data_IF_874169282511
#
_entry.id   IF_874169282511
#
_cell.length_a   1.000
_cell.length_b   1.000
_cell.length_c   1.000
_cell.angle_alpha   90.00
_cell.angle_beta   90.00
_cell.angle_gamma   90.00
#
_symmetry.space_group_name_H-M   'P 1'
#
loop_
_entity.id
_entity.type
_entity.pdbx_description
1 polymer ?
#
# COMPACT_ATOMS: atom_id res chain seq x y z
N UNK A 1 27.70 23.27 -2.54
CA UNK A 1 27.36 21.69 -1.90
C UNK A 1 27.01 21.14 -1.48
N UNK A 2 25.70 20.60 -2.29
CA UNK A 2 24.55 20.14 -2.19
C UNK A 2 24.28 19.09 -1.07
N UNK A 3 23.69 19.00 -0.22
CA UNK A 3 24.24 18.34 1.29
C UNK A 3 23.37 17.20 0.97
N UNK A 4 22.45 16.79 -0.55
CA UNK A 4 21.94 15.87 -0.91
C UNK A 4 23.41 14.79 -1.10
N UNK A 5 23.84 15.01 -2.15
CA UNK A 5 25.25 14.22 -2.52
C UNK A 5 25.49 13.66 -1.49
N UNK A 6 25.82 13.71 -0.24
CA UNK A 6 26.79 13.15 0.74
C UNK A 6 25.91 11.84 0.98
N UNK A 7 24.87 12.03 0.74
CA UNK A 7 24.10 10.42 0.93
C UNK A 7 24.28 9.79 -0.75
N UNK A 8 24.79 8.42 -0.55
CA UNK A 8 24.86 8.36 -1.51
C UNK A 8 23.57 7.51 -2.66
N UNK A 9 23.91 7.51 -3.70
CA UNK A 9 22.69 6.90 -4.53
C UNK A 9 21.38 5.80 -3.95
N UNK A 10 22.22 5.08 -3.09
CA UNK A 10 21.61 4.08 -2.16
C UNK A 10 20.46 4.13 -1.13
N UNK A 11 20.73 5.79 -0.52
CA UNK A 11 20.28 6.12 0.38
C UNK A 11 19.09 7.36 -0.48
N UNK A 12 19.22 7.78 -1.31
CA UNK A 12 18.47 8.58 -1.82
C UNK A 12 17.28 7.85 -2.32
N UNK A 13 17.71 6.80 -3.11
CA UNK A 13 16.92 5.71 -3.51
C UNK A 13 16.96 4.35 -3.12
N UNK A 14 16.02 3.77 -1.91
CA UNK A 14 15.54 3.11 -1.28
C UNK A 14 15.85 1.40 -2.04
N UNK A 15 16.30 0.96 -2.28
CA UNK A 15 16.59 0.10 -3.18
C UNK A 15 15.96 -1.73 -2.81
N UNK A 16 15.95 -1.37 -1.37
CA UNK A 16 15.26 -2.52 -0.67
C UNK A 16 13.60 -2.58 -0.71
N UNK A 17 13.16 -0.96 -0.42
CA UNK A 17 11.95 -0.88 -0.40
C UNK A 17 11.65 -1.36 -1.72
N UNK A 18 12.24 -0.68 -2.78
CA UNK A 18 12.21 -1.28 -4.34
C UNK A 18 11.72 -2.77 -4.42
N UNK A 19 12.82 -2.96 -4.13
CA UNK A 19 12.90 -4.59 -4.07
C UNK A 19 11.31 -5.34 -3.27
N UNK A 20 11.36 -4.94 -2.33
CA UNK A 20 9.75 -5.37 -1.95
C UNK A 20 8.60 -5.04 -2.73
N UNK A 21 8.59 -4.04 -3.42
CA UNK A 21 7.46 -3.87 -3.44
C UNK A 21 7.62 -4.51 -4.83
N UNK A 22 8.04 -4.58 -5.25
CA UNK A 22 8.41 -5.13 -6.50
C UNK A 22 7.67 -6.34 -6.69
N UNK A 23 8.27 -7.38 -5.21
CA UNK A 23 8.11 -8.90 -4.62
C UNK A 23 6.59 -8.66 -4.47
N UNK A 24 5.82 -7.64 -3.41
CA UNK A 24 4.72 -7.47 -3.74
C UNK A 24 3.88 -7.53 -5.05
N UNK A 25 4.38 -6.93 -5.84
CA UNK A 25 3.85 -6.50 -7.24
C UNK A 25 3.54 -7.75 -8.28
N UNK A 26 5.00 -8.68 -7.93
CA UNK A 26 4.56 -9.40 -8.58
C UNK A 26 3.79 -10.84 -8.12
N UNK A 27 3.79 -11.05 -6.57
CA UNK A 27 2.65 -12.06 -5.68
C UNK A 27 1.34 -11.29 -6.81
N UNK A 28 0.99 -10.37 -6.11
CA UNK A 28 -0.43 -9.45 -6.83
C UNK A 28 -0.56 -10.01 -7.97
N UNK A 29 -0.09 -9.79 -9.21
CA UNK A 29 -0.14 -10.36 -10.72
C UNK A 29 0.40 -11.79 -10.63
N UNK A 30 1.07 -12.56 -10.03
CA UNK A 30 0.95 -14.21 -10.28
C UNK A 30 -0.60 -14.68 -9.60
N UNK A 31 -1.06 -13.81 -8.29
CA UNK A 31 -2.36 -14.52 -8.17
C UNK A 31 -3.56 -13.84 -9.35
N UNK A 32 -3.14 -12.67 -9.74
CA UNK A 32 -3.91 -12.04 -10.68
C UNK A 32 -4.11 -13.29 -11.78
N UNK A 33 -3.03 -13.54 -12.80
CA UNK A 33 -2.89 -14.81 -13.80
C UNK A 33 -3.56 -15.88 -13.17
N UNK A 34 -3.78 -16.24 -11.58
CA UNK A 34 -3.99 -18.06 -11.36
C UNK A 34 -5.50 -17.28 -11.15
N UNK A 35 -6.04 -16.90 -10.96
CA UNK A 35 -7.56 -16.59 -10.77
C UNK A 35 -8.46 -15.61 -11.89
N UNK A 36 -7.54 -15.48 -12.74
CA UNK A 36 -7.93 -15.22 -14.09
C UNK A 36 -8.90 -15.74 -14.80
N UNK A 37 -8.84 -16.90 -14.51
CA UNK A 37 -9.73 -18.16 -14.98
C UNK A 37 -10.70 -18.35 -14.53
N UNK A 38 -11.29 -17.89 -13.29
CA UNK A 38 -12.41 -18.20 -12.14
C UNK A 38 -13.03 -16.56 -12.64
N UNK A 39 -14.50 -17.16 -12.04
CA UNK A 39 -15.46 -16.08 -12.47
C UNK A 39 -15.26 -15.22 -11.65
N UNK A 40 -14.68 -14.92 -10.60
CA UNK A 40 -14.24 -13.35 -9.99
C UNK A 40 -13.07 -13.09 -10.18
N UNK A 41 -13.25 -12.18 -11.54
CA UNK A 41 -12.24 -11.89 -12.24
C UNK A 41 -11.59 -10.59 -11.37
N UNK A 42 -10.28 -10.29 -11.71
CA UNK A 42 -9.68 -8.80 -11.10
C UNK A 42 -10.29 -8.03 -12.20
N UNK A 43 -10.59 -7.22 -12.00
CA UNK A 43 -10.82 -5.90 -13.16
C UNK A 43 -9.18 -5.04 -13.43
N UNK A 44 -9.40 -4.44 -14.67
CA UNK A 44 -8.18 -3.80 -15.28
C UNK A 44 -8.01 -2.77 -14.18
N UNK A 45 -8.97 -1.97 -13.94
CA UNK A 45 -9.25 -1.08 -13.10
C UNK A 45 -8.67 -0.96 -11.60
N UNK A 46 -9.01 -2.54 -11.17
CA UNK A 46 -7.97 -2.94 -9.56
C UNK A 46 -6.51 -2.93 -9.36
N UNK A 47 -6.51 -3.76 -11.01
CA UNK A 47 -5.06 -3.79 -11.41
C UNK A 47 -4.16 -1.99 -11.40
N UNK A 48 -4.76 -1.37 -11.69
CA UNK A 48 -4.10 -0.08 -12.34
C UNK A 48 -4.38 0.56 -11.31
N UNK A 49 -5.35 0.70 -10.19
CA UNK A 49 -5.68 1.05 -8.43
C UNK A 49 -4.57 0.55 -7.85
N UNK A 50 -4.32 -0.41 -7.86
CA UNK A 50 -3.09 -1.50 -7.34
C UNK A 50 -1.85 -0.80 -7.60
N UNK A 51 -1.04 -0.79 -8.77
CA UNK A 51 -0.05 -0.30 -9.46
C UNK A 51 0.10 0.98 -8.89
N UNK A 52 -0.84 2.01 -8.89
CA UNK A 52 -0.34 3.09 -8.61
C UNK A 52 0.03 3.77 -7.19
N UNK A 53 -0.88 2.41 -6.18
CA UNK A 53 -0.76 2.60 -4.93
C UNK A 53 0.47 1.77 -4.42
N UNK A 54 1.48 1.61 -5.42
CA UNK A 54 2.84 1.04 -4.99
C UNK A 54 3.57 2.10 -5.53
N UNK A 55 3.38 2.53 -6.65
CA UNK A 55 4.21 3.84 -7.37
C UNK A 55 3.92 5.06 -6.07
N UNK A 56 2.93 5.53 -5.92
CA UNK A 56 2.77 6.02 -5.00
C UNK A 56 3.47 6.22 -3.57
N UNK A 57 3.51 4.63 -3.46
CA UNK A 57 4.18 4.30 -1.56
C UNK A 57 5.78 4.78 -1.89
N UNK A 58 5.88 3.61 -3.05
CA UNK A 58 7.57 3.87 -3.81
C UNK A 58 8.01 5.70 -3.49
N UNK A 59 6.92 6.50 -4.51
CA UNK A 59 7.02 7.94 -4.58
C UNK A 59 7.38 8.90 -3.39
N UNK A 60 6.73 8.30 -1.98
CA UNK A 60 6.72 8.52 -0.67
C UNK A 60 8.00 8.09 0.03
N UNK A 61 7.88 6.94 0.13
CA UNK A 61 8.98 6.54 1.14
C UNK A 61 10.15 6.02 0.79
N UNK A 62 10.30 6.00 -1.03
CA UNK A 62 11.60 5.08 -1.19
C UNK A 62 11.93 6.02 -2.32
N UNK A 63 11.71 7.35 -2.27
CA UNK A 63 12.58 8.34 -2.91
C UNK A 63 12.91 9.63 -2.07
N UNK A 64 14.15 10.12 -2.61
CA UNK A 64 14.68 11.19 -1.35
C UNK A 64 13.77 12.25 -1.05
N UNK A 65 12.39 11.89 -1.57
CA UNK A 65 11.11 12.92 -0.40
C UNK A 65 11.38 12.23 0.81
N UNK A 66 11.76 10.89 0.96
CA UNK A 66 11.75 10.72 2.94
C UNK A 66 13.03 11.32 3.57
N UNK A 67 14.08 11.81 3.30
CA UNK A 67 14.96 12.29 3.43
C UNK A 67 14.76 13.90 3.54
N UNK A 68 14.03 14.41 2.30
CA UNK A 68 13.80 15.64 2.50
C UNK A 68 12.70 16.25 3.42
N UNK A 69 11.69 14.74 3.94
CA UNK A 69 10.82 14.52 4.97
C UNK A 69 11.31 14.74 6.41
N UNK A 70 12.54 14.41 6.41
CA UNK A 70 12.93 14.78 8.23
C UNK A 70 13.72 15.80 8.09
N UNK A 71 14.09 16.58 6.91
CA UNK A 71 14.98 17.72 7.15
C UNK A 71 13.58 19.08 6.91
N UNK A 72 12.26 19.25 5.81
CA UNK A 72 11.79 19.86 5.79
C UNK A 72 10.27 19.81 6.22
N UNK A 73 9.81 20.31 6.94
CA UNK A 73 8.39 19.99 7.75
C UNK A 73 7.24 20.23 6.64
N UNK A 74 7.44 20.99 5.50
CA UNK A 74 6.44 20.92 4.52
C UNK A 74 6.57 19.75 3.90
N UNK A 75 7.76 19.00 3.63
CA UNK A 75 8.01 18.16 2.94
C UNK A 75 7.58 16.58 3.47
N UNK A 76 7.68 17.01 4.71
CA UNK A 76 6.80 16.17 5.82
C UNK A 76 5.86 15.71 5.73
N UNK A 77 4.78 16.84 5.63
CA UNK A 77 3.68 16.77 5.99
C UNK A 77 2.62 16.57 4.71
N UNK A 78 3.52 16.76 3.28
CA UNK A 78 2.84 16.19 2.09
C UNK A 78 3.14 14.89 1.96
N UNK A 79 4.40 13.81 2.34
CA UNK A 79 4.48 12.53 2.60
C UNK A 79 3.66 12.52 3.62
N UNK A 80 3.59 12.24 4.56
CA UNK A 80 2.37 11.71 5.30
C UNK A 80 0.80 12.26 4.33
N UNK A 81 0.65 13.47 4.24
CA UNK A 81 -0.48 13.44 3.43
C UNK A 81 -1.01 12.25 2.42
N UNK A 82 -0.07 11.99 1.45
CA UNK A 82 -0.08 10.90 0.43
C UNK A 82 -0.01 9.79 1.11
N UNK A 83 1.01 9.42 1.71
CA UNK A 83 1.13 8.00 2.72
C UNK A 83 -0.63 7.65 3.55
N UNK A 84 -1.41 8.81 3.83
CA UNK A 84 -2.55 8.70 4.65
C UNK A 84 -3.63 8.68 3.73
N UNK A 85 -3.75 9.20 2.81
CA UNK A 85 -4.96 9.99 2.37
C UNK A 85 -4.79 9.38 0.27
N UNK A 86 -3.90 9.46 0.10
CA UNK A 86 -3.68 8.59 -1.54
C UNK A 86 -3.65 7.20 -1.30
N UNK A 87 -2.64 7.01 -0.59
CA UNK A 87 -2.06 5.27 -0.56
C UNK A 87 -2.72 4.46 -0.15
N UNK A 88 -3.64 4.27 0.99
CA UNK A 88 -4.75 3.65 1.42
C UNK A 88 -5.77 3.55 0.62
N UNK A 89 -7.26 4.47 0.00
CA UNK A 89 -7.86 3.85 -0.63
C UNK A 89 -7.68 3.49 -2.17
N UNK A 90 -6.75 3.41 -2.46
CA UNK A 90 -5.88 2.98 -3.77
C UNK A 90 -5.61 1.53 -3.66
N UNK A 91 -4.85 1.32 -2.71
CA UNK A 91 -4.96 -0.33 -1.79
C UNK A 91 -6.24 -0.81 -1.56
N UNK A 92 -7.02 -0.07 -1.17
CA UNK A 92 -8.35 -1.04 -0.98
C UNK A 92 -9.37 -1.52 -2.16
N UNK A 93 -9.55 0.07 -3.06
CA UNK A 93 -9.68 0.04 -4.44
C UNK A 93 -9.24 -0.92 -5.34
N UNK A 94 -7.77 -1.33 -5.19
CA UNK A 94 -7.00 -1.86 -5.82
C UNK A 94 -6.88 -3.37 -5.58
N UNK A 95 -7.66 -4.01 -4.61
CA UNK A 95 -8.16 -4.95 -3.96
C UNK A 95 -9.66 -5.53 -4.15
N UNK A 96 -9.65 -6.52 -5.17
CA UNK A 96 -11.05 -6.83 -5.39
C UNK A 96 -12.06 -7.14 -4.35
N UNK A 97 -13.25 -7.06 -3.99
CA UNK A 97 -14.01 -6.99 -2.63
C UNK A 97 -14.21 -8.47 -2.60
N UNK A 98 -14.01 -9.43 -3.01
CA UNK A 98 -14.10 -11.07 -2.99
C UNK A 98 -12.94 -11.75 -2.39
N UNK A 99 -11.61 -10.56 -2.37
CA UNK A 99 -10.51 -10.98 -1.75
C UNK A 99 -10.51 -10.67 -0.23
N UNK A 100 -11.01 -9.08 -0.44
CA UNK A 100 -11.55 -9.16 1.32
C UNK A 100 -12.54 -9.93 1.76
N UNK A 101 -13.79 -10.46 1.15
CA UNK A 101 -14.40 -11.40 1.98
C UNK A 101 -13.78 -12.67 2.45
N UNK A 102 -12.75 -12.69 1.37
CA UNK A 102 -12.50 -14.29 1.60
C UNK A 102 -11.19 -13.91 2.95
N UNK A 103 -10.51 -13.20 3.09
CA UNK A 103 -9.89 -12.55 4.44
C UNK A 103 -10.17 -12.38 5.72
N UNK A 104 -11.11 -11.80 5.41
CA UNK A 104 -12.13 -11.30 6.81
C UNK A 104 -13.00 -12.05 7.27
N UNK A 105 -14.06 -13.33 5.97
CA UNK A 105 -14.94 -14.55 6.54
C UNK A 105 -13.88 -15.51 6.68
N UNK A 106 -12.67 -15.39 7.15
CA UNK A 106 -11.69 -16.61 7.72
C UNK A 106 -11.87 -17.11 8.77
N UNK A 107 -12.08 -17.94 9.18
CA UNK A 107 -12.24 -18.32 10.90
C UNK A 107 -12.14 -18.11 12.26
N UNK A 108 -10.51 -18.39 11.84
CA UNK A 108 -9.43 -17.77 12.60
C UNK A 108 -9.83 -15.89 12.97
N UNK A 109 -10.22 -14.94 11.88
CA UNK A 109 -10.32 -14.06 11.95
C UNK A 109 -11.62 -13.02 12.02
N UNK A 110 -12.96 -14.15 11.71
CA UNK A 110 -14.16 -13.50 11.76
C UNK A 110 -14.38 -13.46 13.16
N UNK A 111 -14.52 -13.73 14.09
CA UNK A 111 -14.69 -13.79 15.93
C UNK A 111 -13.80 -12.25 15.95
N UNK A 112 -12.58 -11.95 16.05
CA UNK A 112 -11.88 -10.38 15.96
C UNK A 112 -12.65 -9.63 15.26
N UNK A 113 -12.49 -9.75 14.03
CA UNK A 113 -13.69 -8.58 13.47
C UNK A 113 -14.93 -8.20 13.90
N UNK A 114 -15.65 -9.04 14.02
CA UNK A 114 -17.22 -9.22 14.72
C UNK A 114 -16.78 -8.03 15.96
N UNK A 115 -16.13 -8.59 17.07
CA UNK A 115 -16.16 -8.28 18.46
C UNK A 115 -15.93 -6.73 17.89
N UNK A 116 -14.66 -5.90 17.23
CA UNK A 116 -14.58 -4.49 16.77
C UNK A 116 -15.57 -3.97 16.15
N UNK A 117 -16.13 -4.33 15.32
CA UNK A 117 -17.69 -4.46 14.32
C UNK A 117 -18.97 -4.10 14.63
N UNK A 118 -18.41 -4.99 15.97
CA UNK A 118 -20.03 -4.54 17.26
C UNK A 118 -20.04 -3.08 17.72
N UNK A 119 -21.14 -2.37 17.42
CA UNK A 119 -20.92 -0.82 18.31
C UNK A 119 -21.40 -1.17 19.84
N UNK A 120 -21.75 -2.45 20.24
CA UNK A 120 -22.15 -2.39 21.44
C UNK A 120 -21.01 -2.08 23.02
N UNK A 121 -19.87 -1.82 22.16
CA UNK A 121 -18.77 -1.52 22.94
C UNK A 121 -18.37 0.05 23.01
N UNK A 122 -19.36 0.53 22.08
CA UNK A 122 -19.53 2.20 22.20
C UNK A 122 -20.79 2.58 22.75
N UNK A 123 -21.31 1.46 23.24
CA UNK A 123 -22.82 1.65 24.16
C UNK A 123 -22.39 1.86 25.84
N UNK A 124 -21.47 0.74 25.82
CA UNK A 124 -21.21 0.29 27.39
C UNK A 124 -20.03 1.83 27.99
#
# INVERSE_FOLDING_TARGET
MNQLEIFGFRAMWSPYLFCILLGITALYLYFYRRMSSKPNRITGKEMVCFLSAMLFLYAAEGSPVDLLGHIMFSAHMVQMAVLYLVVPPLLIAGIPAWLWEKIIFRPSIKPFFSFFTTPLIALL
#
